data_IF_985528470207
#
_entry.id   IF_985528470207
#
_cell.length_a   1.000
_cell.length_b   1.000
_cell.length_c   1.000
_cell.angle_alpha   90.00
_cell.angle_beta   90.00
_cell.angle_gamma   90.00
#
_symmetry.space_group_name_H-M   'P 1'
#
loop_
_entity.id
_entity.type
_entity.pdbx_description
1 polymer ?
#
# COMPACT_ATOMS: atom_id res chain seq x y z
N UNK A 1 -8.01 22.18 -11.73
CA UNK A 1 -8.36 20.98 -11.15
C UNK A 1 -6.75 20.46 -10.18
N UNK A 2 -6.85 20.25 -9.07
CA UNK A 2 -5.50 19.46 -8.63
C UNK A 2 -5.43 18.03 -9.42
N UNK A 3 -4.29 18.23 -9.21
CA UNK A 3 -3.81 17.19 -9.26
C UNK A 3 -3.66 15.50 -8.82
N UNK A 4 -4.39 14.21 -8.80
CA UNK A 4 -4.63 13.61 -8.14
C UNK A 4 -3.26 12.84 -7.82
N UNK A 5 -3.05 12.25 -6.50
CA UNK A 5 -2.05 11.36 -6.05
C UNK A 5 -2.75 10.09 -6.05
N UNK A 6 -2.83 8.88 -6.64
CA UNK A 6 -2.89 7.96 -6.53
C UNK A 6 -2.36 6.89 -5.47
N UNK A 7 -3.03 6.41 -4.10
CA UNK A 7 -2.18 5.45 -3.46
C UNK A 7 -2.78 4.19 -3.33
N UNK A 8 -2.40 3.31 -3.22
CA UNK A 8 -2.35 1.71 -3.45
C UNK A 8 -2.43 0.92 -2.56
N UNK A 9 -3.20 0.55 -1.56
CA UNK A 9 -2.68 -0.69 -0.06
C UNK A 9 -3.07 -1.92 -0.96
N UNK A 10 -2.49 -2.67 -0.53
CA UNK A 10 -2.21 -4.34 -0.98
C UNK A 10 -2.11 -4.76 0.52
N UNK A 11 -3.41 -5.37 1.01
CA UNK A 11 -3.38 -5.79 2.55
C UNK A 11 -3.52 -7.57 2.21
N UNK A 12 -2.96 -8.04 2.87
CA UNK A 12 -2.96 -9.93 2.49
C UNK A 12 -4.06 -9.73 4.07
N UNK A 13 -4.83 -11.03 3.89
CA UNK A 13 -5.79 -11.32 4.41
C UNK A 13 -6.02 -13.03 4.37
N UNK A 14 -4.65 -13.28 3.94
CA UNK A 14 -4.34 -14.63 4.46
C UNK A 14 -4.81 -15.38 5.92
N UNK A 15 -4.97 -16.73 6.42
CA UNK A 15 -5.71 -17.31 7.59
C UNK A 15 -4.81 -17.22 8.49
N UNK A 16 -3.50 -16.55 7.96
CA UNK A 16 -2.38 -16.08 9.51
C UNK A 16 -2.54 -14.86 10.29
N UNK A 17 -3.27 -14.17 8.98
CA UNK A 17 -3.75 -12.71 9.71
C UNK A 17 -5.20 -12.49 10.40
N UNK A 18 -5.97 -13.60 10.45
CA UNK A 18 -7.39 -13.81 11.30
C UNK A 18 -6.99 -13.38 12.91
N UNK A 19 -7.72 -12.99 13.41
CA UNK A 19 -8.27 -12.01 14.70
C UNK A 19 -7.41 -11.16 15.06
N UNK A 20 -6.63 -10.86 15.67
CA UNK A 20 -5.82 -9.74 16.34
C UNK A 20 -5.47 -8.90 15.35
N UNK A 21 -4.25 -9.71 14.43
CA UNK A 21 -3.57 -8.88 13.07
C UNK A 21 -4.54 -8.21 12.01
N UNK A 22 -5.41 -8.85 11.73
CA UNK A 22 -6.58 -8.06 11.05
C UNK A 22 -7.48 -6.94 11.67
N UNK A 23 -7.66 -7.16 12.61
CA UNK A 23 -8.82 -6.07 13.60
C UNK A 23 -7.35 -4.88 13.29
N UNK A 24 -6.06 -4.91 14.23
CA UNK A 24 -4.91 -3.83 14.30
C UNK A 24 -4.83 -3.56 12.99
N UNK A 25 -4.80 -3.92 11.51
CA UNK A 25 -5.14 -3.52 10.25
C UNK A 25 -6.24 -2.26 10.20
N UNK A 26 -7.40 -2.42 10.34
CA UNK A 26 -8.56 -1.83 10.39
C UNK A 26 -8.32 -0.82 10.99
N UNK A 27 -8.23 -0.91 12.60
CA UNK A 27 -8.08 0.10 13.10
C UNK A 27 -6.91 1.25 12.90
N UNK A 28 -5.90 0.77 12.35
CA UNK A 28 -4.83 1.83 11.69
C UNK A 28 -4.68 2.26 10.19
N UNK A 29 -6.10 1.71 9.69
CA UNK A 29 -6.72 2.44 8.48
C UNK A 29 -7.54 3.89 9.08
N UNK A 30 -8.13 3.16 9.73
CA UNK A 30 -9.00 4.12 10.40
C UNK A 30 -8.24 5.27 10.37
N UNK A 31 -7.10 4.90 11.20
CA UNK A 31 -6.48 6.52 12.11
C UNK A 31 -5.81 7.04 10.82
N UNK A 32 -5.31 6.57 9.77
CA UNK A 32 -4.59 6.77 8.36
C UNK A 32 -5.47 7.56 7.75
N UNK A 33 -6.71 7.48 7.38
CA UNK A 33 -7.77 8.11 6.82
C UNK A 33 -8.23 9.09 7.30
N UNK A 34 -8.34 9.08 8.49
CA UNK A 34 -8.23 10.49 9.54
C UNK A 34 -7.82 10.96 9.53
N UNK A 35 -6.38 11.04 9.66
CA UNK A 35 -5.27 11.59 9.37
C UNK A 35 -4.75 12.47 8.48
N UNK A 36 -5.09 11.84 6.96
CA UNK A 36 -5.18 12.42 5.90
C UNK A 36 -6.09 13.25 5.50
N UNK A 37 -6.94 13.18 5.69
CA UNK A 37 -8.55 13.96 6.19
C UNK A 37 -8.02 15.44 6.85
N UNK A 38 -7.36 15.29 7.87
CA UNK A 38 -6.73 16.66 8.17
C UNK A 38 -5.87 17.60 7.97
N UNK A 39 -5.47 16.96 6.54
CA UNK A 39 -4.34 17.30 5.67
C UNK A 39 -4.96 17.86 4.47
N UNK A 40 -5.38 19.22 4.47
CA UNK A 40 -5.79 19.64 3.17
C UNK A 40 -5.34 19.41 1.92
N UNK A 41 -4.33 19.61 1.78
CA UNK A 41 -3.37 19.00 0.44
C UNK A 41 -3.89 17.32 0.22
N UNK A 42 -3.79 16.49 1.46
CA UNK A 42 -3.97 15.36 1.31
C UNK A 42 -5.33 15.07 1.06
N UNK A 43 -6.55 15.56 1.26
CA UNK A 43 -8.19 15.90 1.06
C UNK A 43 -8.15 16.14 -0.04
N UNK A 44 -7.45 17.29 -0.55
CA UNK A 44 -7.89 17.46 -2.28
C UNK A 44 -7.43 16.44 -3.47
N UNK A 45 -6.45 15.76 -3.05
CA UNK A 45 -5.45 15.14 -3.94
C UNK A 45 -5.05 13.87 -3.90
N UNK A 46 -5.34 13.17 -2.68
CA UNK A 46 -4.78 11.73 -2.36
C UNK A 46 -6.52 11.05 -2.81
N UNK A 47 -6.47 10.15 -3.85
CA UNK A 47 -7.11 8.80 -4.08
C UNK A 47 -6.84 7.55 -3.78
N UNK A 48 -7.90 6.94 -2.51
CA UNK A 48 -7.01 5.62 -1.62
C UNK A 48 -7.72 4.34 -2.73
N UNK A 49 -6.88 3.48 -3.23
CA UNK A 49 -7.97 2.17 -3.34
C UNK A 49 -6.87 0.93 -2.53
N UNK A 50 -7.95 -0.15 -2.22
CA UNK A 50 -7.56 -1.13 -1.29
C UNK A 50 -8.19 -2.47 -1.72
N UNK A 51 -6.82 -3.41 -2.32
CA UNK A 51 -6.62 -4.56 -2.30
C UNK A 51 -6.85 -5.49 -1.52
N UNK A 52 -7.67 -6.68 -1.07
CA UNK A 52 -6.79 -7.61 -0.77
C UNK A 52 -6.69 -9.09 -1.18
N UNK A 53 -5.80 -9.41 -0.74
CA UNK A 53 -5.44 -10.63 -1.53
C UNK A 53 -5.37 -11.88 -0.45
N UNK A 54 -5.71 -13.06 -0.68
CA UNK A 54 -5.78 -14.58 -0.07
C UNK A 54 -5.57 -15.57 -0.75
N UNK A 55 -6.65 -16.71 -0.90
CA UNK A 55 -6.45 -17.60 -2.20
C UNK A 55 -7.67 -16.91 -2.80
N UNK A 56 -8.26 -15.72 -2.95
CA UNK A 56 -9.30 -14.93 -3.74
C UNK A 56 -8.49 -13.14 -3.68
N UNK A 57 -8.41 -12.66 -5.12
CA UNK A 57 -7.83 -11.59 -4.54
C UNK A 57 -9.15 -10.10 -4.83
N UNK A 58 -9.19 -9.30 -4.35
CA UNK A 58 -10.50 -8.54 -4.20
C UNK A 58 -10.17 -6.98 -4.15
N UNK A 59 -10.76 -6.21 -5.28
CA UNK A 59 -10.66 -4.86 -5.28
C UNK A 59 -11.23 -3.88 -4.67
N UNK A 60 -11.31 -4.33 -2.88
CA UNK A 60 -12.43 -4.35 -2.20
C UNK A 60 -13.20 -2.34 -1.67
N UNK A 61 -11.90 -1.42 -2.44
CA UNK A 61 -12.40 -0.07 -2.59
C UNK A 61 -11.20 0.77 -3.97
N UNK A 62 -12.40 0.68 -5.05
CA UNK A 62 -11.72 1.49 -6.01
C UNK A 62 -10.87 2.87 -5.90
N UNK A 63 -9.90 3.43 -6.85
CA UNK A 63 -9.66 4.31 -6.63
C UNK A 63 -10.59 5.53 -6.56
N UNK A 64 -10.48 5.89 -4.91
CA UNK A 64 -11.72 6.56 -4.34
C UNK A 64 -10.89 7.92 -3.82
N UNK A 65 -11.62 9.06 -4.16
CA UNK A 65 -11.27 10.59 -3.52
C UNK A 65 -11.42 10.52 -2.02
N UNK A 66 -10.45 10.78 -1.31
CA UNK A 66 -10.39 10.90 0.49
C UNK A 66 -11.65 11.61 1.08
N UNK A 67 -12.17 12.25 0.73
CA UNK A 67 -13.28 13.18 1.00
C UNK A 67 -14.06 12.02 1.25
N UNK A 68 -14.57 11.60 -0.03
CA UNK A 68 -15.98 10.49 -0.42
C UNK A 68 -15.80 9.39 0.24
N UNK A 69 -14.14 8.79 0.85
CA UNK A 69 -13.81 7.87 1.01
C UNK A 69 -14.53 6.96 2.13
N UNK A 70 -15.53 5.56 2.34
CA UNK A 70 -15.95 4.67 3.40
C UNK A 70 -14.80 3.57 3.05
N UNK A 71 -14.44 3.57 4.42
CA UNK A 71 -13.43 1.98 4.38
C UNK A 71 -14.38 1.15 4.33
N UNK A 72 -14.58 0.06 3.46
CA UNK A 72 -15.03 -1.67 3.11
C UNK A 72 -14.89 -2.18 4.63
N UNK A 73 -15.68 -3.05 4.93
CA UNK A 73 -14.87 -4.40 5.85
C UNK A 73 -13.93 -5.22 5.20
N UNK A 74 -13.32 -5.74 6.45
CA UNK A 74 -11.80 -6.48 5.73
C UNK A 74 -12.19 -7.70 6.86
N UNK A 75 -12.49 -8.63 5.86
CA UNK A 75 -12.44 -10.26 6.52
C UNK A 75 -11.67 -10.99 6.24
N UNK A 76 -11.11 -11.51 6.96
CA UNK A 76 -10.02 -13.13 6.38
C UNK A 76 -10.75 -14.44 6.35
N UNK A 77 -10.33 -15.60 5.62
CA UNK A 77 -11.18 -16.75 6.02
C UNK A 77 -10.29 -17.64 6.98
N UNK A 78 -11.02 -18.81 7.34
CA UNK A 78 -10.20 -19.83 8.19
C UNK A 78 -8.61 -19.99 8.12
N UNK A 79 -8.80 -20.31 6.60
CA UNK A 79 -6.99 -20.60 5.73
C UNK A 79 -6.89 -20.39 5.02
N UNK A 80 -6.08 -19.89 4.28
CA UNK A 80 -6.02 -19.42 3.00
C UNK A 80 -4.13 -19.15 2.26
N UNK A 81 -4.01 -19.86 1.54
CA UNK A 81 -2.87 -19.23 0.49
C UNK A 81 -2.61 -17.73 0.40
N UNK A 82 -1.19 -17.12 0.13
CA UNK A 82 -1.33 -15.96 -0.14
C UNK A 82 -0.81 -15.66 -1.71
N UNK A 83 -1.33 -14.99 -2.60
CA UNK A 83 -1.89 -14.61 -4.09
C UNK A 83 -1.28 -13.54 -4.09
N UNK A 84 -0.18 -13.23 -3.61
CA UNK A 84 0.23 -11.91 -3.93
C UNK A 84 0.66 -11.28 -5.46
N UNK A 85 0.93 -12.66 -5.99
CA UNK A 85 1.18 -12.84 -7.31
C UNK A 85 0.13 -11.98 -8.14
N UNK A 86 -1.06 -12.75 -8.03
CA UNK A 86 -2.37 -11.95 -8.40
C UNK A 86 -2.76 -10.81 -8.10
N UNK A 87 -2.36 -10.20 -7.09
CA UNK A 87 -2.82 -9.05 -6.30
C UNK A 87 -2.28 -8.04 -7.04
N UNK A 88 -0.92 -8.14 -7.44
CA UNK A 88 -0.10 -7.55 -8.45
C UNK A 88 -0.33 -7.37 -9.82
N UNK A 89 -1.40 -8.50 -10.69
CA UNK A 89 -2.04 -8.84 -11.68
C UNK A 89 -2.91 -7.56 -11.88
N UNK A 90 -3.65 -7.78 -10.89
CA UNK A 90 -5.30 -7.03 -10.60
C UNK A 90 -4.14 -5.72 -10.67
N UNK A 91 -3.57 -5.54 -9.95
CA UNK A 91 -2.96 -4.12 -9.28
C UNK A 91 -2.62 -3.53 -10.89
N UNK A 92 -1.85 -3.95 -11.53
CA UNK A 92 -1.73 -3.83 -12.91
C UNK A 92 -2.18 -3.41 -13.85
N UNK A 93 -3.49 -4.21 -14.04
CA UNK A 93 -4.82 -3.67 -14.71
C UNK A 93 -5.37 -2.73 -14.07
N UNK A 94 -5.69 -2.08 -13.29
CA UNK A 94 -6.00 -1.60 -12.64
C UNK A 94 -5.59 -0.11 -12.38
N UNK A 95 -3.92 -0.10 -12.39
CA UNK A 95 -3.03 1.11 -12.57
C UNK A 95 -3.32 1.18 -14.39
N UNK A 96 -3.48 0.64 -15.16
CA UNK A 96 -3.49 0.70 -16.87
C UNK A 96 -4.53 1.71 -17.23
N UNK A 97 -5.52 1.25 -16.45
CA UNK A 97 -7.05 1.55 -16.74
C UNK A 97 -7.68 3.18 -16.11
N UNK A 98 -6.46 3.34 -14.92
CA UNK A 98 -7.13 4.15 -14.04
C UNK A 98 -6.19 5.53 -13.86
N UNK A 99 -4.79 5.40 -14.39
CA UNK A 99 -3.63 6.06 -14.45
C UNK A 99 -4.13 7.45 -15.62
N UNK A 100 -4.23 8.40 -15.30
CA UNK A 100 -4.19 9.90 -16.19
C UNK A 100 -3.08 10.51 -16.52
N UNK A 101 -2.62 10.00 -17.63
CA UNK A 101 -1.17 10.46 -18.11
C UNK A 101 -1.35 11.59 -18.63
N UNK A 102 -0.17 12.72 -18.01
CA UNK A 102 -0.05 14.33 -18.56
C UNK A 102 -0.08 13.85 -20.56
N UNK A 103 -0.79 14.85 -20.98
CA UNK A 103 -0.74 15.11 -21.94
C UNK A 103 -0.01 16.98 -22.33
N UNK A 104 -0.32 17.38 -23.04
CA UNK A 104 0.16 18.68 -23.53
C UNK A 104 -0.73 19.35 -23.46
N UNK A 105 -1.97 19.35 -23.43
CA UNK A 105 -3.08 19.90 -22.83
C UNK A 105 -3.74 19.64 -21.34
N UNK A 106 -3.37 18.74 -20.65
CA UNK A 106 -3.64 18.02 -19.52
C UNK A 106 -2.09 17.71 -18.62
N UNK A 107 -2.28 17.95 -17.07
CA UNK A 107 -1.60 18.02 -16.15
C UNK A 107 -2.00 16.31 -15.78
N UNK A 108 -1.03 15.12 -15.80
CA UNK A 108 -1.40 13.74 -15.54
C UNK A 108 -1.56 13.71 -13.91
N UNK A 109 -1.61 12.84 -13.32
CA UNK A 109 -1.62 12.18 -12.11
C UNK A 109 0.25 12.38 -11.48
N UNK A 110 -0.04 12.23 -10.07
CA UNK A 110 1.17 12.08 -9.73
C UNK A 110 1.79 10.85 -9.29
N UNK A 111 2.84 10.92 -9.80
CA UNK A 111 3.57 9.52 -9.12
C UNK A 111 2.62 8.99 -8.50
N UNK A 112 2.47 7.85 -8.01
CA UNK A 112 1.35 6.72 -7.35
C UNK A 112 2.75 6.40 -6.41
N UNK A 113 2.00 6.07 -5.17
CA UNK A 113 2.14 5.54 -3.77
C UNK A 113 1.71 4.03 -3.95
N UNK A 114 2.77 3.05 -3.93
CA UNK A 114 2.09 1.42 -3.15
C UNK A 114 2.90 1.27 -2.19
N UNK A 115 2.08 0.55 -1.38
CA UNK A 115 1.80 -0.39 0.65
C UNK A 115 1.20 -1.19 0.23
N UNK A 116 2.34 -2.17 0.40
CA UNK A 116 2.22 -3.16 0.70
C UNK A 116 2.07 -4.01 2.12
N UNK A 117 1.30 -5.16 2.71
CA UNK A 117 1.96 -5.25 4.04
C UNK A 117 0.95 -7.05 3.72
N UNK A 118 2.05 -7.83 4.57
CA UNK A 118 1.63 -9.38 3.98
C UNK A 118 2.58 -9.90 5.09
N UNK A 119 2.49 -10.79 6.11
CA UNK A 119 2.56 -11.58 7.02
C UNK A 119 3.35 -12.81 6.47
N UNK A 120 3.24 -13.17 5.27
CA UNK A 120 3.70 -14.60 4.91
C UNK A 120 4.40 -14.42 2.99
N UNK A 121 5.11 -15.64 2.54
CA UNK A 121 6.15 -15.19 1.71
C UNK A 121 4.95 -15.84 0.58
N UNK A 122 5.34 -15.34 -0.59
CA UNK A 122 3.88 -15.24 -2.28
C UNK A 122 3.51 -17.05 -2.41
N UNK A 123 2.38 -17.68 -2.74
CA UNK A 123 2.50 -18.79 -2.35
C UNK A 123 2.59 -19.29 -4.26
N UNK A 124 1.98 -17.70 -4.46
CA UNK A 124 2.05 -17.90 -6.44
C UNK A 124 3.19 -17.21 -6.80
N UNK A 125 4.55 -18.13 -6.33
CA UNK A 125 5.87 -17.41 -7.19
C UNK A 125 6.33 -16.80 -8.41
N UNK A 126 5.24 -18.16 -9.05
CA UNK A 126 6.16 -17.85 -10.66
C UNK A 126 5.34 -16.74 -11.52
N UNK A 127 3.86 -16.15 -10.89
CA UNK A 127 2.89 -15.78 -10.99
C UNK A 127 3.77 -14.22 -10.56
N UNK A 128 3.95 -13.86 -9.00
CA UNK A 128 4.71 -12.54 -8.32
C UNK A 128 5.89 -12.41 -9.05
N UNK A 129 6.65 -13.54 -9.74
CA UNK A 129 7.87 -13.05 -10.04
C UNK A 129 7.60 -12.20 -11.69
N UNK A 130 6.29 -12.90 -12.42
CA UNK A 130 5.90 -12.55 -13.96
C UNK A 130 5.78 -10.90 -13.77
N UNK A 131 5.01 -10.58 -12.69
CA UNK A 131 4.33 -9.32 -12.44
C UNK A 131 5.36 -8.37 -11.85
N UNK A 132 6.03 -8.45 -11.53
CA UNK A 132 7.40 -7.46 -10.39
C UNK A 132 8.14 -6.78 -11.33
N UNK A 133 8.25 -6.55 -13.01
CA UNK A 133 8.87 -5.67 -13.55
C UNK A 133 7.96 -4.90 -14.78
N UNK A 134 6.87 -5.97 -14.55
CA UNK A 134 5.21 -5.14 -15.30
C UNK A 134 4.91 -3.81 -13.98
N UNK A 135 4.79 -4.07 -12.58
CA UNK A 135 4.48 -3.07 -11.76
C UNK A 135 5.75 -2.00 -11.33
N UNK A 136 6.58 -2.08 -11.44
CA UNK A 136 8.30 -1.12 -11.31
C UNK A 136 8.14 -0.81 -12.81
N UNK A 137 7.66 -1.33 -14.34
CA UNK A 137 7.26 -0.61 -15.14
C UNK A 137 6.48 0.55 -14.97
N UNK A 138 5.31 0.27 -14.05
CA UNK A 138 4.42 1.53 -14.25
C UNK A 138 4.90 3.05 -13.61
N UNK A 139 6.36 3.42 -12.88
CA UNK A 139 6.28 4.50 -12.44
C UNK A 139 5.86 5.03 -11.31
N UNK A 140 5.66 3.95 -10.01
CA UNK A 140 5.43 4.66 -9.08
C UNK A 140 6.54 5.60 -8.55
N UNK A 141 6.31 6.09 -7.88
CA UNK A 141 6.86 7.25 -6.86
C UNK A 141 7.36 6.69 -5.78
N UNK A 142 7.10 5.87 -5.10
CA UNK A 142 7.63 4.97 -4.42
C UNK A 142 6.85 3.89 -4.05
N UNK A 143 7.52 2.30 -3.84
CA UNK A 143 6.70 0.93 -3.85
C UNK A 143 7.57 0.36 -2.00
N UNK A 144 7.12 0.54 -0.96
CA UNK A 144 7.07 -0.55 0.03
C UNK A 144 6.11 -1.26 0.40
N UNK A 145 7.08 -2.40 0.87
CA UNK A 145 7.11 -3.40 1.28
C UNK A 145 7.08 -3.57 2.61
N UNK A 146 5.69 -4.28 3.32
CA UNK A 146 5.92 -4.72 4.37
C UNK A 146 5.96 -5.86 5.49
N UNK A 147 6.57 -6.67 5.70
CA UNK A 147 7.25 -7.77 6.06
C UNK A 147 6.06 -7.66 7.99
N UNK A 148 5.02 -8.33 8.20
CA UNK A 148 4.72 -8.24 9.46
C UNK A 148 4.50 -9.31 10.39
N UNK A 149 5.36 -9.16 11.04
CA UNK A 149 5.31 -10.29 12.52
C UNK A 149 6.75 -11.21 12.19
N UNK A 150 6.50 -12.19 13.08
CA UNK A 150 8.10 -12.49 13.28
C UNK A 150 8.66 -13.66 12.58
N UNK A 151 7.52 -14.12 11.70
CA UNK A 151 7.52 -15.00 11.08
C UNK A 151 7.10 -14.88 9.15
N UNK A 152 7.22 -13.68 9.13
CA UNK A 152 7.21 -12.72 7.76
C UNK A 152 8.75 -12.96 7.31
N UNK A 153 8.58 -13.16 5.55
CA UNK A 153 9.75 -13.67 4.58
C UNK A 153 9.76 -11.99 3.83
N UNK A 154 10.64 -11.48 4.27
CA UNK A 154 11.25 -10.03 3.37
C UNK A 154 11.82 -10.24 2.15
N UNK A 155 12.76 -11.40 1.93
CA UNK A 155 13.83 -11.39 0.74
C UNK A 155 13.01 -11.69 -0.45
N UNK A 156 11.29 -12.72 -0.52
CA UNK A 156 10.56 -12.05 -1.58
C UNK A 156 10.24 -11.08 -2.32
N UNK A 157 10.31 -9.81 -1.15
CA UNK A 157 9.71 -8.62 -0.93
C UNK A 157 10.89 -7.27 -1.75
N UNK A 158 12.20 -8.01 -1.63
CA UNK A 158 13.16 -7.27 -2.09
C UNK A 158 13.31 -7.73 -2.88
N UNK A 159 12.89 -8.70 -3.86
CA UNK A 159 12.57 -8.85 -5.27
C UNK A 159 11.82 -7.77 -6.10
N UNK A 160 10.78 -7.33 -5.45
CA UNK A 160 9.89 -6.45 -5.91
C UNK A 160 10.62 -4.77 -5.48
N UNK A 161 11.24 -4.59 -4.69
CA UNK A 161 11.33 -2.94 -3.80
C UNK A 161 12.55 -3.50 -3.34
N UNK A 162 13.34 -2.06 -3.03
CA UNK A 162 14.31 -1.97 -2.15
C UNK A 162 13.50 -1.41 -0.66
N UNK A 163 13.05 -0.56 -0.91
CA UNK A 163 12.00 0.05 0.29
C UNK A 163 11.21 -1.16 0.72
N UNK A 164 11.86 -2.42 1.97
CA UNK A 164 11.11 -3.18 2.67
C UNK A 164 11.47 -3.03 4.01
N UNK A 165 10.43 -2.61 4.61
CA UNK A 165 10.59 -2.73 6.52
C UNK A 165 9.61 -4.04 7.30
N UNK A 166 10.10 -4.10 7.95
CA UNK A 166 10.21 -5.36 8.81
C UNK A 166 9.28 -5.01 10.28
N UNK A 167 8.15 -5.16 10.58
CA UNK A 167 7.52 -5.33 12.11
C UNK A 167 7.71 -6.63 12.60
N UNK A 168 7.86 -6.60 14.19
CA UNK A 168 8.36 -7.23 15.38
C UNK A 168 7.26 -8.23 15.49
N UNK A 169 5.78 -7.41 15.36
CA UNK A 169 5.16 -8.17 15.74
C UNK A 169 3.62 -7.79 15.33
N UNK A 170 2.68 -8.09 15.21
CA UNK A 170 1.48 -7.70 14.24
C UNK A 170 0.22 -7.22 15.31
N UNK A 171 0.67 -6.68 16.65
CA UNK A 171 -0.12 -6.42 17.44
C UNK A 171 -0.57 -4.28 17.00
N UNK A 172 -1.97 -4.36 17.49
CA UNK A 172 -2.19 -2.94 17.13
C UNK A 172 -1.69 -1.80 17.67
N UNK A 173 -0.49 -1.69 18.64
CA UNK A 173 0.09 -0.91 18.54
C UNK A 173 1.16 -0.34 16.96
N UNK A 174 2.21 -1.77 16.92
CA UNK A 174 3.03 -1.98 16.18
C UNK A 174 2.03 -1.51 14.32
N UNK A 175 0.96 -1.82 14.27
CA UNK A 175 0.46 -1.90 13.26
C UNK A 175 -0.35 -0.26 13.35
N UNK A 176 -0.27 0.51 13.89
CA UNK A 176 -0.57 1.82 14.53
C UNK A 176 0.04 2.72 14.19
N UNK A 177 1.25 2.72 14.40
CA UNK A 177 3.12 3.12 13.91
C UNK A 177 3.09 2.97 11.87
N UNK A 178 2.82 1.69 11.71
CA UNK A 178 3.22 1.68 10.82
C UNK A 178 2.02 2.62 9.66
N UNK A 179 0.68 2.36 10.30
CA UNK A 179 -0.09 3.06 9.37
C UNK A 179 -0.08 4.91 9.60
N UNK A 180 0.38 5.23 10.94
CA UNK A 180 0.98 6.60 10.75
C UNK A 180 1.79 7.07 10.32
N UNK A 181 3.00 6.29 10.42
CA UNK A 181 4.60 6.57 8.94
C UNK A 181 4.09 6.34 7.48
N UNK A 182 3.12 5.41 7.38
CA UNK A 182 2.23 5.69 5.85
C UNK A 182 1.64 6.69 5.58
N UNK A 183 0.60 7.52 6.76
CA UNK A 183 -0.25 8.52 6.44
C UNK A 183 0.85 9.67 6.33
N UNK A 184 2.27 9.73 7.20
CA UNK A 184 3.19 10.82 6.80
C UNK A 184 3.97 10.85 5.67
N UNK A 185 4.28 9.54 4.87
CA UNK A 185 4.69 8.93 3.77
C UNK A 185 3.85 9.90 2.41
N UNK A 186 2.37 9.68 2.73
CA UNK A 186 1.88 10.51 1.84
C UNK A 186 1.72 11.85 1.74
N UNK A 187 1.62 12.12 3.02
CA UNK A 187 1.89 13.67 2.94
C UNK A 187 2.99 14.22 2.47
N UNK A 188 3.95 14.09 2.99
CA UNK A 188 5.09 14.07 2.33
C UNK A 188 5.57 14.15 0.88
N UNK A 189 5.35 13.05 0.04
CA UNK A 189 5.06 12.66 -1.14
C UNK A 189 4.18 13.38 -2.36
N UNK A 190 3.18 13.75 -1.54
CA UNK A 190 1.89 14.83 -2.34
C UNK A 190 2.86 16.39 -1.98
N UNK A 191 3.47 16.74 -1.20
CA UNK A 191 3.84 18.38 -0.92
C UNK A 191 5.30 18.00 -1.90
N UNK A 192 6.67 17.13 -2.11
CA UNK A 192 7.52 17.30 -2.64
C UNK A 192 7.24 17.06 -4.30
N UNK A 193 6.11 16.36 -4.76
CA UNK A 193 5.94 16.28 -6.16
C UNK A 193 5.50 17.91 -6.66
N UNK A 194 5.49 18.79 -5.75
CA UNK A 194 5.63 20.19 -6.49
C UNK A 194 6.89 21.01 -6.64
N UNK A 195 8.29 20.45 -5.86
CA UNK A 195 9.65 20.75 -5.82
C UNK A 195 10.18 20.22 -6.25
N UNK A 196 10.16 18.95 -7.15
CA UNK A 196 11.20 18.29 -8.06
C UNK A 196 12.27 17.64 -6.93
N UNK A 197 11.95 17.43 -5.84
CA UNK A 197 13.21 16.62 -5.05
C UNK A 197 12.49 15.48 -4.53
N UNK A 198 13.46 14.55 -4.63
CA UNK A 198 13.61 12.99 -4.47
C UNK A 198 12.09 12.51 -3.47
N UNK A 199 11.45 11.85 -4.00
CA UNK A 199 10.48 11.04 -2.93
C UNK A 199 10.94 9.98 -1.42
N UNK A 200 11.55 10.70 -0.88
CA UNK A 200 12.55 10.33 0.63
C UNK A 200 11.21 10.53 1.58
N UNK A 201 11.50 8.99 1.96
CA UNK A 201 10.52 8.62 2.59
C UNK A 201 10.99 9.08 4.36
N UNK A 202 10.26 9.31 4.68
CA UNK A 202 10.43 9.75 6.40
C UNK A 202 11.13 8.60 7.05
N UNK A 203 11.89 8.94 8.20
CA UNK A 203 12.33 7.98 8.40
C UNK A 203 11.62 6.93 9.33
N UNK A 204 11.38 5.53 9.24
CA UNK A 204 10.74 4.50 9.93
C UNK A 204 10.47 5.07 11.45
N UNK A 205 9.06 4.00 11.94
CA UNK A 205 9.29 4.87 13.45
C UNK A 205 10.06 3.63 14.17
N UNK A 206 10.24 3.49 15.13
CA UNK A 206 11.33 2.34 16.60
C UNK A 206 10.77 0.90 15.67
N UNK A 207 9.13 0.82 15.55
CA UNK A 207 8.71 -0.73 15.54
C UNK A 207 8.98 -1.10 14.58
N UNK A 208 9.17 0.00 13.19
CA UNK A 208 8.90 -0.55 11.98
C UNK A 208 11.12 -0.42 11.39
N UNK A 209 11.68 -1.54 11.14
CA UNK A 209 12.97 -1.57 10.89
C UNK A 209 13.10 -1.55 9.05
N UNK A 210 13.90 -0.96 8.63
CA UNK A 210 14.17 -0.96 7.36
C UNK A 210 14.66 -2.31 7.37
N UNK A 211 14.34 -3.17 6.14
CA UNK A 211 15.67 -4.47 5.83
C UNK A 211 16.56 -3.91 4.70
N UNK A 212 18.30 -4.02 5.19
CA UNK A 212 19.28 -3.82 4.44
C UNK A 212 19.42 -4.87 3.79
#
# INVERSE_FOLDING_TARGET
MVRRLPVYLLLDTSGSMKGEPIESVKVGLEAMVSSLRKDPFALESVHLSIITFDREVKDILPLTELENLTLPDINTPESGPTHLGMALELLYERCNKEFIRGSSTQKGDWKPLLFIMTDGKPSDMAKYQEFIPKIQSLGFGSIVACAAGPKSNSESLKLLTENVVHLDTTDSSTFSHFFKWVSASVSIGNRSQGSGDNNELPPPPPDVHPVI
#
